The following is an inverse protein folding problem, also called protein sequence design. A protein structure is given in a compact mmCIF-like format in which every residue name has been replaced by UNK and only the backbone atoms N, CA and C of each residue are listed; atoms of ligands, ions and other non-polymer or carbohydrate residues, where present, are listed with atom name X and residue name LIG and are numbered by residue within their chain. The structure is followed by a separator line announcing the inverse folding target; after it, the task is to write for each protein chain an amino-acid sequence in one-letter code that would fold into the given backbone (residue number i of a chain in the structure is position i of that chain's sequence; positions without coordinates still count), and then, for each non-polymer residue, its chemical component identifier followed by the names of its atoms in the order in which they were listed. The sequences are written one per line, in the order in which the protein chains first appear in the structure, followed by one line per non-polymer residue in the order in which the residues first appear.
data_IF_947607680142
#
_entry.id   IF_947607680142
#
_cell.length_a   1.000
_cell.length_b   1.000
_cell.length_c   1.000
_cell.angle_alpha   90.00
_cell.angle_beta   90.00
_cell.angle_gamma   90.00
#
_symmetry.space_group_name_H-M   'P 1'
#
loop_
_entity.id
_entity.type
_entity.pdbx_description
1 polymer ?
#
# COMPACT_ATOMS: atom_id res chain seq x y z
N UNK A 1 22.26 7.70 -1.51
CA UNK A 1 22.97 7.54 -0.03
C UNK A 1 22.25 7.54 1.16
N UNK A 2 21.94 6.66 1.99
CA UNK A 2 21.23 7.32 3.23
C UNK A 2 22.32 7.95 4.67
N UNK A 3 22.78 8.38 4.51
CA UNK A 3 23.29 8.99 5.43
C UNK A 3 22.89 8.62 7.42
N UNK A 4 24.23 7.87 7.76
CA UNK A 4 24.10 7.44 8.94
C UNK A 4 23.83 9.15 9.83
N UNK A 5 22.58 8.77 10.84
CA UNK A 5 21.80 9.87 11.32
C UNK A 5 22.55 10.25 12.46
N UNK A 6 23.27 9.26 13.47
CA UNK A 6 23.87 8.63 14.57
C UNK A 6 24.95 8.64 15.05
N UNK A 7 26.54 9.61 14.24
CA UNK A 7 27.18 9.51 14.41
C UNK A 7 28.33 8.42 13.34
N UNK A 8 27.70 7.92 12.58
CA UNK A 8 28.50 6.28 12.30
C UNK A 8 28.74 7.07 10.56
N UNK A 9 30.37 7.09 10.24
CA UNK A 9 30.82 7.74 9.14
C UNK A 9 30.36 6.97 7.68
N UNK A 10 29.79 6.07 7.68
CA UNK A 10 29.59 4.76 7.21
C UNK A 10 28.08 4.85 6.56
N UNK A 11 27.39 4.81 5.19
CA UNK A 11 26.03 4.56 4.63
C UNK A 11 25.46 3.92 5.58
N UNK A 12 24.41 3.77 5.40
CA UNK A 12 23.30 2.69 5.52
C UNK A 12 23.30 1.41 4.41
N UNK A 13 23.33 0.42 4.70
CA UNK A 13 23.25 -0.45 3.83
C UNK A 13 21.38 -0.69 3.44
N UNK A 14 21.00 -1.24 2.27
CA UNK A 14 19.80 -1.71 2.17
C UNK A 14 19.79 -2.60 3.19
N UNK A 15 20.20 -3.81 4.22
CA UNK A 15 20.81 -4.65 4.57
C UNK A 15 19.65 -3.97 6.14
N UNK A 16 20.62 -2.89 6.41
CA UNK A 16 20.33 -2.26 7.65
C UNK A 16 19.02 -1.47 7.77
N UNK A 17 18.48 -1.34 6.43
CA UNK A 17 17.39 -0.29 6.72
C UNK A 17 16.17 -1.71 6.49
N UNK A 18 16.45 -2.42 6.11
CA UNK A 18 15.59 -3.90 5.75
C UNK A 18 15.33 -4.36 7.46
N UNK A 19 16.53 -4.66 8.36
CA UNK A 19 16.48 -4.77 9.73
C UNK A 19 16.00 -3.62 10.83
N UNK A 20 16.13 -2.82 10.28
CA UNK A 20 15.14 -1.69 11.30
C UNK A 20 13.66 -1.83 10.65
N UNK A 21 12.87 -2.20 9.50
CA UNK A 21 12.00 -2.13 9.37
C UNK A 21 11.24 -3.41 9.84
N UNK A 22 11.98 -4.41 9.74
CA UNK A 22 11.70 -6.20 10.40
C UNK A 22 11.25 -5.75 11.93
N UNK A 23 12.22 -5.08 12.70
CA UNK A 23 12.46 -4.75 13.80
C UNK A 23 11.42 -4.10 14.65
N UNK A 24 10.92 -2.86 13.83
CA UNK A 24 9.67 -2.02 14.14
C UNK A 24 8.06 -2.77 13.70
N UNK A 25 8.09 -2.84 12.53
CA UNK A 25 7.15 -3.91 12.36
C UNK A 25 7.17 -4.63 13.59
N UNK A 26 7.96 -5.63 13.76
CA UNK A 26 7.85 -6.84 14.78
C UNK A 26 7.65 -6.08 16.07
N UNK A 27 7.68 -4.97 16.37
CA UNK A 27 7.47 -4.54 17.72
C UNK A 27 6.09 -4.07 17.79
N UNK A 28 5.56 -3.28 16.82
CA UNK A 28 4.08 -3.22 16.19
C UNK A 28 3.31 -4.31 16.74
N UNK A 29 3.99 -5.36 16.05
CA UNK A 29 2.84 -7.39 16.48
C UNK A 29 3.02 -7.15 17.22
N UNK A 30 3.50 -7.10 18.39
CA UNK A 30 3.49 -7.07 19.73
C UNK A 30 2.98 -6.43 20.74
N UNK A 31 2.49 -5.43 20.23
CA UNK A 31 1.21 -4.63 20.52
C UNK A 31 -0.12 -5.04 20.08
N UNK A 32 0.02 -5.71 19.24
CA UNK A 32 -1.00 -5.75 18.08
C UNK A 32 -1.68 -7.35 18.52
N UNK A 33 -0.50 -7.93 19.04
CA UNK A 33 -0.97 -9.26 19.33
C UNK A 33 -2.39 -9.89 20.10
N UNK A 34 -2.43 -9.16 21.70
CA UNK A 34 -3.37 -9.62 22.23
C UNK A 34 -5.23 -9.45 22.01
N UNK A 35 -5.40 -8.25 20.84
CA UNK A 35 -6.12 -7.82 20.40
C UNK A 35 -6.34 -8.92 18.87
N UNK A 36 -5.64 -8.89 18.14
CA UNK A 36 -5.74 -9.29 16.97
C UNK A 36 -4.39 -10.13 16.36
N UNK A 37 -4.57 -11.45 17.13
CA UNK A 37 -3.22 -12.13 16.62
C UNK A 37 -3.12 -12.60 15.17
N UNK A 38 -4.14 -12.55 14.64
CA UNK A 38 -3.85 -12.53 12.31
C UNK A 38 -3.25 -11.62 12.43
N UNK A 39 -3.35 -10.27 12.53
CA UNK A 39 -2.86 -9.21 12.24
C UNK A 39 -1.04 -9.02 12.69
N UNK A 40 -1.01 -9.47 14.24
CA UNK A 40 0.19 -9.57 14.27
C UNK A 40 0.89 -10.53 13.47
N UNK A 41 0.38 -11.32 13.55
CA UNK A 41 1.38 -12.53 12.56
C UNK A 41 1.70 -12.40 11.56
N UNK A 42 0.31 -11.40 10.37
CA UNK A 42 0.72 -10.47 9.31
C UNK A 42 1.81 -9.70 9.42
N UNK A 43 2.29 -8.74 10.20
CA UNK A 43 3.13 -7.42 10.83
C UNK A 43 4.68 -8.57 11.03
N UNK A 44 4.46 -9.34 11.68
CA UNK A 44 6.04 -10.27 11.87
C UNK A 44 6.19 -10.61 10.44
N UNK A 45 5.77 -11.00 9.59
CA UNK A 45 6.01 -11.39 7.82
C UNK A 45 6.16 -10.26 7.36
N UNK A 46 6.15 -8.79 7.16
CA UNK A 46 6.32 -7.94 6.31
C UNK A 46 7.40 -7.31 6.61
N UNK A 47 7.96 -6.83 5.06
CA UNK A 47 9.29 -5.98 4.94
C UNK A 47 9.29 -4.99 4.05
N UNK A 48 10.52 -4.37 3.95
CA UNK A 48 10.85 -3.35 3.04
C UNK A 48 9.74 -3.35 1.65
N UNK A 49 10.11 -4.65 1.13
CA UNK A 49 9.10 -4.75 -0.01
C UNK A 49 7.45 -4.69 0.00
N UNK A 50 6.92 -4.97 1.45
CA UNK A 50 5.72 -5.04 1.46
C UNK A 50 5.34 -3.23 1.47
N UNK A 51 5.82 -2.45 2.21
CA UNK A 51 5.88 -1.18 2.39
C UNK A 51 5.85 -0.73 0.63
N UNK A 52 7.12 -0.84 -0.21
CA UNK A 52 6.71 -0.60 -1.80
C UNK A 52 5.28 -1.09 -2.05
N UNK A 53 5.15 -1.87 -1.91
CA UNK A 53 3.41 -2.48 -2.48
C UNK A 53 2.54 -1.25 -1.94
N UNK A 54 2.29 -0.86 -0.83
CA UNK A 54 1.50 -0.83 0.18
C UNK A 54 1.85 0.91 -0.44
N UNK A 55 2.86 1.58 -0.98
CA UNK A 55 2.84 2.77 -1.48
C UNK A 55 2.19 2.88 -3.24
N UNK A 56 2.42 1.96 -3.42
CA UNK A 56 1.91 1.71 -4.75
C UNK A 56 0.46 1.71 -5.09
N UNK A 57 -0.04 0.73 -4.11
CA UNK A 57 -1.74 0.28 -4.01
C UNK A 57 -1.99 1.96 -3.10
N UNK A 58 -1.54 2.73 -2.41
CA UNK A 58 -2.40 4.10 -1.91
C UNK A 58 -2.28 4.92 -3.06
N UNK A 59 -0.97 5.37 -3.97
CA UNK A 59 -1.10 5.99 -5.22
C UNK A 59 -2.01 5.86 -6.42
N UNK A 60 -2.39 4.43 -6.21
CA UNK A 60 -3.61 3.90 -7.21
C UNK A 60 -4.79 4.21 -6.71
N UNK A 61 -5.17 3.77 -5.61
CA UNK A 61 -6.45 3.74 -4.88
C UNK A 61 -6.80 5.66 -4.80
N UNK A 62 -5.27 6.46 -4.84
CA UNK A 62 -5.51 7.98 -4.51
C UNK A 62 -5.92 8.14 -6.33
N UNK A 63 -5.98 7.46 -7.19
CA UNK A 63 -5.99 7.63 -8.83
C UNK A 63 -5.17 8.61 -9.43
N UNK A 64 -4.05 8.02 -9.05
CA UNK A 64 -2.28 8.87 -9.36
C UNK A 64 -2.10 7.73 -11.25
N UNK A 65 -2.16 8.64 -11.62
CA UNK A 65 -1.83 7.91 -13.45
C UNK A 65 -0.64 6.84 -13.52
N UNK A 66 -0.95 5.67 -13.94
CA UNK A 66 0.33 4.40 -13.51
C UNK A 66 1.40 4.64 -14.07
N UNK A 67 1.40 5.49 -14.78
CA UNK A 67 2.76 6.25 -15.26
C UNK A 67 3.50 6.97 -14.47
N UNK A 68 3.09 7.42 -13.72
CA UNK A 68 3.71 8.14 -12.36
C UNK A 68 4.20 7.39 -11.41
N UNK A 69 3.09 6.25 -11.52
CA UNK A 69 3.60 5.61 -9.99
C UNK A 69 4.67 4.95 -10.55
N UNK A 70 4.74 4.47 -12.07
CA UNK A 70 6.07 3.57 -12.53
C UNK A 70 7.22 4.31 -12.03
N UNK A 71 7.04 5.67 -12.48
CA UNK A 71 8.05 6.57 -12.23
C UNK A 71 8.66 6.51 -10.65
N UNK A 72 7.90 6.54 -10.27
CA UNK A 72 8.06 6.92 -8.09
C UNK A 72 8.43 5.84 -7.82
N UNK A 73 8.41 4.49 -8.18
CA UNK A 73 8.95 3.17 -8.52
C UNK A 73 10.10 2.95 -8.65
N UNK A 74 10.34 3.91 -10.21
CA UNK A 74 11.46 3.39 -10.97
C UNK A 74 11.56 2.05 -11.61
N UNK A 75 10.31 1.66 -12.08
CA UNK A 75 10.04 -0.15 -12.28
C UNK A 75 10.39 0.72 -13.85
N UNK A 76 11.20 -0.63 -14.81
CA UNK A 76 11.44 -0.41 -16.12
C UNK A 76 10.24 -0.79 -16.86
N UNK A 77 8.92 -1.30 -16.39
CA UNK A 77 8.42 -2.12 -17.28
C UNK A 77 6.93 -1.38 -16.61
N UNK A 78 5.96 -0.91 -17.66
CA UNK A 78 4.56 -0.16 -17.22
C UNK A 78 3.81 -1.56 -16.49
N UNK A 79 4.24 -2.87 -17.42
CA UNK A 79 3.75 -3.89 -17.20
C UNK A 79 3.84 -4.46 -15.68
N UNK A 80 4.97 -3.94 -15.04
CA UNK A 80 5.00 -4.49 -13.56
C UNK A 80 4.25 -3.62 -12.80
N UNK A 81 4.31 -2.67 -12.88
CA UNK A 81 3.11 -1.15 -12.50
C UNK A 81 1.81 -1.48 -12.47
N UNK A 82 1.12 -2.02 -13.78
CA UNK A 82 -0.23 -2.08 -14.12
C UNK A 82 -1.06 -3.11 -13.32
N UNK A 83 -0.32 -4.17 -12.58
CA UNK A 83 -0.77 -4.84 -11.59
C UNK A 83 -1.88 -4.54 -10.09
N UNK A 84 -1.24 -2.97 -9.91
CA UNK A 84 -1.90 -2.11 -8.92
C UNK A 84 -3.29 -1.42 -9.73
N UNK A 85 -3.54 -1.34 -11.27
CA UNK A 85 -4.38 -0.50 -11.34
C UNK A 85 -6.21 -1.28 -11.12
N UNK A 86 -5.84 -2.66 -10.20
CA UNK A 86 -7.50 -2.84 -10.25
C UNK A 86 -7.48 -2.47 -9.22
N UNK A 87 -6.91 -1.74 -7.91
CA UNK A 87 -7.15 -1.17 -7.22
C UNK A 87 -7.74 -0.03 -7.50
N UNK A 88 -7.85 0.66 -8.51
CA UNK A 88 -8.70 1.86 -8.91
C UNK A 88 -9.84 1.25 -9.64
N UNK A 89 -9.83 0.60 -10.63
CA UNK A 89 -10.90 -0.40 -11.14
C UNK A 89 -11.78 -0.68 -9.89
N UNK A 90 -11.71 -1.27 -9.07
CA UNK A 90 -12.64 -1.75 -7.98
C UNK A 90 -13.18 -0.51 -7.01
N UNK A 91 -12.35 0.33 -6.86
CA UNK A 91 -12.62 1.25 -6.16
C UNK A 91 -13.90 2.49 -7.45
N UNK A 92 -13.70 1.68 -8.66
CA UNK A 92 -14.68 2.69 -9.54
C UNK A 92 -16.01 1.66 -10.06
N UNK A 93 -15.46 -0.01 -9.33
CA UNK A 93 -16.83 -0.23 -9.44
C UNK A 93 -17.92 -0.24 -8.30
N UNK A 94 -16.92 -0.55 -6.97
CA UNK A 94 -17.76 -0.12 -5.80
C UNK A 94 -18.60 1.16 -6.10
N UNK A 95 -18.13 2.49 -6.29
CA UNK A 95 -18.67 3.52 -6.87
C UNK A 95 -19.83 3.95 -7.53
N UNK A 96 -19.78 3.02 -8.95
CA UNK A 96 -20.77 2.51 -9.79
C UNK A 96 -22.01 1.68 -9.11
N UNK A 97 -21.44 0.53 -8.44
CA UNK A 97 -22.23 -0.09 -7.93
C UNK A 97 -23.16 0.44 -7.31
N UNK A 98 -22.99 1.46 -6.00
CA UNK A 98 -23.53 2.03 -5.16
C UNK A 98 -24.20 3.36 -5.41
N UNK A 99 -23.90 3.86 -6.83
CA UNK A 99 -25.29 5.26 -7.66
C UNK A 99 -26.20 4.55 -8.33
N UNK A 100 -26.10 3.29 -8.61
CA UNK A 100 -27.30 2.46 -9.31
C UNK A 100 -27.96 2.01 -7.92
N UNK A 101 -27.99 1.78 -7.12
CA UNK A 101 -28.51 1.29 -5.73
C UNK A 101 -29.31 2.38 -5.33
N UNK A 102 -29.40 3.58 -5.53
CA UNK A 102 -30.00 5.22 -5.01
C UNK A 102 -31.05 5.67 -5.99
N UNK A 103 -31.41 5.10 -7.15
CA UNK A 103 -32.47 5.90 -7.95
C UNK A 103 -33.86 5.36 -7.68
N UNK A 104 -34.78 6.26 -7.05
CA UNK A 104 -36.19 5.94 -6.61
C UNK A 104 -36.76 5.96 -8.01
N UNK A 105 -37.27 4.76 -8.43
CA UNK A 105 -38.54 4.13 -9.40
C UNK A 105 -39.28 5.29 -9.43
N UNK A 106 -39.74 5.72 -10.90
CA UNK A 106 -40.89 7.22 -11.08
C UNK A 106 -41.49 6.40 -10.47
N UNK A 107 -42.57 7.08 -9.52
CA UNK A 107 -44.14 7.01 -9.51
C UNK A 107 -44.83 7.41 -10.49
N UNK A 108 -45.55 6.46 -10.88
CA UNK A 108 -46.65 6.69 -12.22
C UNK A 108 -47.72 7.09 -11.27
N UNK A 109 -48.47 8.42 -11.74
CA UNK A 109 -49.44 8.59 -11.75
C UNK A 109 -49.90 10.35 -12.91
N UNK A 110 -51.16 9.64 -13.05
CA UNK A 110 -52.45 9.24 -12.25
C UNK A 110 -53.06 8.25 -13.10
#
# INVERSE_FOLDING_TARGET
LILGIAGRDAPLTATAVYLIVKEALGRVAEVVAPTDPVRAARLRRASTHWLRHTAATHQAEAGNPVHHIQHNLRHSSIATTSIYLHAEEDARHASTTQARATIPLPKERP
#
